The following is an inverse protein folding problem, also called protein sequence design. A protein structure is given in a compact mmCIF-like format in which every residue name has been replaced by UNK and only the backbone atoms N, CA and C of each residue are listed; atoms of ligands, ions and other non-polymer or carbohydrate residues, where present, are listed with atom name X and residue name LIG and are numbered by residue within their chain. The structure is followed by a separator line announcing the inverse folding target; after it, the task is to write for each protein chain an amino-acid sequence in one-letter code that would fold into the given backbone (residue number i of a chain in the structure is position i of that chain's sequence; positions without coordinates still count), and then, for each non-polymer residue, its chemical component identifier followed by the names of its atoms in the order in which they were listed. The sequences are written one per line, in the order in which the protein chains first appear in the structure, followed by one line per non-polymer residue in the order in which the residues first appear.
data_IF_526979986606
#
_entry.id   IF_526979986606
#
_cell.length_a   1.000
_cell.length_b   1.000
_cell.length_c   1.000
_cell.angle_alpha   90.00
_cell.angle_beta   90.00
_cell.angle_gamma   90.00
#
_symmetry.space_group_name_H-M   'P 1'
#
loop_
_entity.id
_entity.type
_entity.pdbx_description
1 polymer ?
#
# COMPACT_ATOMS: atom_id res chain seq x y z
N UNK A 1 -14.35 -1.58 -27.55
CA UNK A 1 -14.35 -2.89 -26.66
C UNK A 1 -12.89 -3.29 -26.67
N UNK A 2 -11.84 -2.31 -25.98
CA UNK A 2 -10.59 -2.94 -25.81
C UNK A 2 -10.58 -3.51 -24.70
N UNK A 3 -10.18 -4.66 -24.33
CA UNK A 3 -10.11 -6.08 -23.71
C UNK A 3 -8.80 -5.11 -22.35
N UNK A 4 -9.23 -4.97 -20.76
CA UNK A 4 -8.93 -4.78 -19.74
C UNK A 4 -7.62 -6.33 -20.06
N UNK A 5 -5.91 -5.33 -20.35
CA UNK A 5 -4.92 -6.78 -20.21
C UNK A 5 -4.99 -6.82 -18.51
N UNK A 6 -5.96 -7.89 -17.95
CA UNK A 6 -5.19 -8.21 -16.53
C UNK A 6 -4.36 -8.92 -16.51
N UNK A 7 -3.87 -8.30 -15.21
CA UNK A 7 -2.82 -8.60 -14.82
C UNK A 7 -2.78 -10.05 -14.45
N UNK A 8 -1.72 -11.72 -14.81
CA UNK A 8 -1.89 -12.47 -15.19
C UNK A 8 -0.91 -12.87 -13.58
N UNK A 9 -1.65 -13.24 -12.18
CA UNK A 9 -0.97 -13.63 -11.13
C UNK A 9 -0.14 -14.08 -11.39
N UNK A 10 1.08 -14.27 -10.06
CA UNK A 10 2.19 -15.31 -10.26
C UNK A 10 1.66 -16.86 -10.44
N UNK A 11 2.26 -17.09 -11.47
CA UNK A 11 2.31 -18.42 -11.35
C UNK A 11 1.72 -19.36 -10.03
N UNK A 12 0.81 -20.06 -9.60
CA UNK A 12 0.41 -20.96 -8.57
C UNK A 12 1.09 -21.18 -8.25
N UNK A 13 1.66 -20.32 -6.73
CA UNK A 13 2.19 -20.76 -5.93
C UNK A 13 1.32 -22.23 -4.82
N UNK A 14 2.22 -22.80 -4.78
CA UNK A 14 1.89 -24.00 -3.90
C UNK A 14 1.09 -23.36 -2.80
N UNK A 15 -0.15 -23.91 -2.48
CA UNK A 15 -1.01 -23.62 -1.50
C UNK A 15 -1.23 -22.96 -0.30
N UNK A 16 0.62 -23.09 -0.11
CA UNK A 16 0.61 -22.31 1.48
C UNK A 16 2.32 -20.98 1.47
N UNK A 17 1.86 -20.17 0.11
CA UNK A 17 3.27 -19.37 -0.02
C UNK A 17 2.60 -18.57 0.23
N UNK A 18 2.44 -17.76 1.44
CA UNK A 18 2.18 -16.47 1.77
C UNK A 18 2.60 -15.60 0.62
N UNK A 19 2.41 -14.14 0.11
CA UNK A 19 2.89 -13.27 -0.44
C UNK A 19 3.19 -12.00 0.24
N UNK A 20 4.00 -10.89 0.10
CA UNK A 20 3.88 -10.15 0.83
C UNK A 20 4.47 -8.78 -0.20
N UNK A 21 3.78 -7.90 -0.22
CA UNK A 21 4.47 -6.28 -1.12
C UNK A 21 4.96 -5.09 -0.26
N UNK A 22 6.10 -5.34 -1.32
CA UNK A 22 7.04 -4.02 -0.62
C UNK A 22 6.61 -2.89 -1.54
N UNK A 23 6.22 -1.80 -0.76
CA UNK A 23 5.46 -0.23 -0.96
C UNK A 23 6.25 0.64 -0.78
N UNK A 24 6.42 2.10 -1.16
CA UNK A 24 7.31 2.96 -0.65
C UNK A 24 7.73 4.25 -1.56
N UNK A 25 7.53 5.00 -1.31
CA UNK A 25 8.24 6.10 -2.39
C UNK A 25 9.17 5.64 -3.30
N UNK A 26 9.72 7.00 -3.90
CA UNK A 26 10.85 7.02 -5.08
C UNK A 26 12.05 6.73 -3.84
N UNK A 27 13.21 6.39 -3.81
CA UNK A 27 14.70 6.82 -3.15
C UNK A 27 14.57 6.29 -1.57
N UNK A 28 13.09 5.80 -1.22
CA UNK A 28 13.04 5.63 0.34
C UNK A 28 13.94 4.37 1.02
N UNK A 29 14.79 3.58 -0.19
CA UNK A 29 15.66 2.53 0.29
C UNK A 29 14.59 1.02 -0.10
N UNK A 30 13.82 1.25 -0.76
CA UNK A 30 12.86 -0.02 -0.94
C UNK A 30 13.65 -1.13 -1.88
N UNK A 31 14.39 -0.87 -3.29
CA UNK A 31 15.22 -2.08 -4.08
C UNK A 31 16.16 -2.25 -2.96
N UNK A 32 16.44 -1.71 -1.78
CA UNK A 32 17.97 -1.84 -1.07
C UNK A 32 17.47 -3.06 -0.24
N UNK A 33 16.34 -2.67 0.60
CA UNK A 33 15.79 -3.35 1.62
C UNK A 33 15.27 -5.07 1.12
N UNK A 34 14.46 -4.45 -0.47
CA UNK A 34 14.42 -6.30 -1.66
C UNK A 34 15.65 -7.05 -1.13
N UNK A 35 16.75 -6.58 -2.17
CA UNK A 35 17.97 -6.87 -1.79
C UNK A 35 18.39 -7.75 -0.92
N UNK A 36 18.46 -7.20 0.50
CA UNK A 36 18.89 -7.63 1.44
C UNK A 36 17.94 -8.32 1.93
N UNK A 37 16.72 -8.59 1.88
CA UNK A 37 15.93 -9.64 2.33
C UNK A 37 16.48 -11.09 1.38
N UNK A 38 16.24 -10.77 -0.13
CA UNK A 38 16.00 -11.76 -0.92
C UNK A 38 17.36 -12.35 -0.97
N UNK A 39 18.74 -11.77 -1.20
CA UNK A 39 19.70 -12.12 -1.51
C UNK A 39 19.38 -12.36 -3.28
N UNK A 40 20.39 -13.63 -3.10
CA UNK A 40 20.06 -14.09 -4.50
C UNK A 40 19.33 -15.07 -5.18
N UNK A 41 18.42 -15.03 -4.00
CA UNK A 41 16.86 -15.68 -4.87
C UNK A 41 16.16 -14.77 -4.86
N UNK A 42 16.33 -13.87 -6.11
CA UNK A 42 15.54 -12.49 -7.07
C UNK A 42 15.00 -13.50 -8.48
N UNK A 43 13.81 -13.06 -8.79
CA UNK A 43 13.36 -12.85 -10.14
C UNK A 43 13.18 -11.82 -10.74
N UNK A 44 13.92 -11.39 -11.72
CA UNK A 44 13.19 -9.74 -12.31
C UNK A 44 13.04 -10.14 -13.70
N UNK A 45 11.38 -9.19 -13.81
CA UNK A 45 11.10 -9.65 -15.14
C UNK A 45 10.40 -8.15 -15.69
N UNK A 46 9.30 -8.17 -16.31
CA UNK A 46 9.00 -7.18 -16.82
C UNK A 46 7.01 -7.06 -16.72
N UNK A 47 6.42 -5.94 -16.51
CA UNK A 47 5.58 -6.20 -16.48
C UNK A 47 4.42 -6.29 -17.73
N UNK A 48 3.27 -7.12 -17.56
CA UNK A 48 2.92 -7.76 -19.17
C UNK A 48 3.11 -6.42 -19.88
N UNK A 49 3.41 -6.21 -21.28
CA UNK A 49 3.52 -5.27 -22.21
C UNK A 49 3.93 -3.84 -21.85
N UNK A 50 4.97 -3.59 -21.21
CA UNK A 50 5.47 -2.66 -20.71
C UNK A 50 6.98 -2.68 -19.72
N UNK A 51 8.10 -1.98 -20.33
CA UNK A 51 9.52 -1.97 -19.99
C UNK A 51 9.66 -1.66 -18.33
N UNK A 52 8.83 -1.13 -17.36
CA UNK A 52 9.01 -1.64 -16.11
C UNK A 52 9.25 -2.76 -15.34
N UNK A 53 10.20 -2.96 -14.87
CA UNK A 53 10.86 -3.64 -14.12
C UNK A 53 9.77 -4.29 -12.78
N UNK A 54 9.55 -5.81 -13.07
CA UNK A 54 8.83 -6.43 -11.75
C UNK A 54 9.67 -7.59 -10.91
N UNK A 55 9.83 -7.00 -9.73
CA UNK A 55 10.87 -7.92 -9.35
C UNK A 55 9.91 -8.98 -7.93
N UNK A 56 10.65 -9.84 -7.79
CA UNK A 56 9.84 -10.64 -7.00
C UNK A 56 11.01 -11.80 -6.19
N UNK A 57 11.19 -11.96 -4.76
CA UNK A 57 12.77 -12.67 -4.56
C UNK A 57 11.71 -13.71 -3.48
N UNK A 58 12.24 -15.09 -2.99
CA UNK A 58 11.86 -15.57 -1.95
C UNK A 58 12.34 -15.45 -0.97
N UNK A 59 12.18 -15.11 0.56
CA UNK A 59 12.82 -14.43 1.67
C UNK A 59 13.18 -16.17 2.57
N UNK A 60 13.80 -16.21 3.30
CA UNK A 60 14.10 -17.33 4.06
C UNK A 60 14.16 -16.68 5.67
N UNK A 61 13.04 -17.32 6.22
CA UNK A 61 13.25 -16.83 7.39
C UNK A 61 13.46 -17.29 8.48
N UNK A 62 13.05 -17.44 10.03
CA UNK A 62 13.73 -18.07 10.71
C UNK A 62 12.70 -19.55 10.77
N UNK A 63 13.17 -20.82 11.21
CA UNK A 63 12.75 -21.92 11.21
C UNK A 63 12.47 -22.69 9.62
N UNK A 64 12.90 -22.47 8.80
CA UNK A 64 12.62 -22.87 7.39
C UNK A 64 11.54 -22.35 6.93
N UNK A 65 10.95 -21.20 7.82
CA UNK A 65 9.72 -20.56 6.73
C UNK A 65 10.40 -19.76 5.90
N UNK A 66 9.09 -19.24 4.72
CA UNK A 66 9.52 -18.76 3.50
C UNK A 66 8.12 -18.16 3.36
N UNK A 67 8.49 -16.82 2.52
CA UNK A 67 7.38 -16.11 2.08
C UNK A 67 8.14 -15.08 0.47
N UNK A 68 6.91 -15.15 0.20
CA UNK A 68 7.60 -14.16 -1.29
C UNK A 68 7.47 -13.14 -1.35
N UNK A 69 8.00 -12.25 -1.66
CA UNK A 69 8.17 -10.87 -1.60
C UNK A 69 8.44 -10.23 -3.03
N UNK A 70 6.97 -9.36 -3.46
CA UNK A 70 7.30 -8.33 -4.53
C UNK A 70 7.65 -7.19 -4.55
N UNK A 71 8.48 -6.32 -5.09
CA UNK A 71 8.59 -5.27 -5.33
C UNK A 71 8.24 -4.45 -6.06
N UNK A 72 7.20 -3.64 -5.49
CA UNK A 72 6.25 -2.45 -6.82
C UNK A 72 7.10 -1.07 -7.14
N UNK A 73 7.07 -0.61 -7.94
CA UNK A 73 7.30 0.52 -8.06
C UNK A 73 7.27 1.50 -7.30
N UNK A 74 7.95 2.55 -7.27
CA UNK A 74 8.50 3.47 -6.31
C UNK A 74 7.26 4.51 -6.58
N UNK A 75 6.21 5.14 -5.82
CA UNK A 75 5.08 6.04 -6.22
C UNK A 75 5.19 6.85 -4.71
N UNK A 76 4.41 8.49 -5.30
CA UNK A 76 4.36 9.18 -3.87
C UNK A 76 2.98 9.19 -3.08
N UNK A 77 1.93 8.56 -4.19
CA UNK A 77 0.51 8.51 -3.71
C UNK A 77 0.06 7.33 -4.76
N UNK A 78 -1.83 6.96 -4.42
CA UNK A 78 -1.99 6.37 -5.64
C UNK A 78 -3.02 6.88 -6.05
N UNK A 79 -2.75 8.27 -6.38
CA UNK A 79 -2.89 8.82 -7.41
C UNK A 79 -1.71 9.11 -9.26
N UNK A 80 -2.02 8.40 -9.70
CA UNK A 80 -1.12 7.99 -10.36
C UNK A 80 -0.68 9.56 -11.47
N UNK A 81 0.61 10.07 -11.32
CA UNK A 81 0.91 10.85 -12.61
C UNK A 81 1.88 10.40 -13.33
N UNK A 82 2.17 9.56 -13.36
CA UNK A 82 3.38 8.87 -14.44
C UNK A 82 2.89 7.77 -14.98
N UNK A 83 3.45 6.64 -15.74
CA UNK A 83 3.23 5.52 -16.28
C UNK A 83 3.47 4.43 -14.90
N UNK A 84 4.44 4.16 -14.53
CA UNK A 84 4.61 3.42 -13.29
C UNK A 84 4.56 3.46 -12.08
N UNK A 85 3.56 4.85 -11.73
CA UNK A 85 2.56 5.27 -10.54
C UNK A 85 1.28 4.48 -11.36
N UNK A 86 0.77 4.60 -12.30
CA UNK A 86 -0.40 3.57 -12.76
C UNK A 86 -0.23 2.48 -12.19
N UNK A 87 0.84 1.83 -12.93
CA UNK A 87 1.05 0.21 -12.22
C UNK A 87 0.72 0.06 -10.92
N UNK A 88 1.48 0.80 -10.00
CA UNK A 88 1.25 0.53 -8.49
C UNK A 88 -0.52 0.95 -7.77
N UNK A 89 -1.27 1.89 -8.59
CA UNK A 89 -2.43 2.24 -8.61
C UNK A 89 -3.23 1.25 -8.70
N UNK A 90 -2.91 0.85 -10.05
CA UNK A 90 -4.17 -0.61 -10.73
C UNK A 90 -3.92 -1.94 -9.75
N UNK A 91 -2.81 -2.51 -8.99
CA UNK A 91 -2.73 -3.36 -8.56
C UNK A 91 -2.90 -2.85 -7.22
N UNK A 92 -3.12 -1.86 -6.74
CA UNK A 92 -3.55 -1.42 -5.04
C UNK A 92 -4.91 -2.14 -5.22
N UNK A 93 -5.62 -0.94 -6.25
CA UNK A 93 -7.05 -1.37 -6.57
C UNK A 93 -7.41 -2.69 -7.15
N UNK A 94 -6.88 -3.92 -7.58
CA UNK A 94 -6.84 -5.06 -7.43
C UNK A 94 -7.09 -6.00 -6.38
N UNK A 95 -6.24 -5.42 -5.76
CA UNK A 95 -6.51 -5.61 -4.45
C UNK A 95 -7.41 -5.33 -3.48
N UNK A 96 -7.81 -4.22 -3.60
CA UNK A 96 -9.02 -3.89 -3.10
C UNK A 96 -10.44 -4.46 -3.67
N UNK A 97 -9.98 -5.20 -4.70
CA UNK A 97 -11.54 -5.63 -5.64
C UNK A 97 -11.57 -7.09 -4.74
N UNK A 98 -10.32 -7.69 -3.79
CA UNK A 98 -10.01 -8.69 -3.41
C UNK A 98 -8.99 -9.95 -4.97
N UNK A 99 -8.77 -8.96 -5.69
CA UNK A 99 -8.15 -9.87 -6.75
C UNK A 99 -6.73 -10.27 -6.28
N UNK A 100 -6.39 -11.43 -5.53
CA UNK A 100 -5.18 -11.63 -5.41
C UNK A 100 -4.29 -10.83 -4.24
N UNK A 101 -5.32 -10.20 -3.06
CA UNK A 101 -4.49 -9.43 -1.97
C UNK A 101 -3.30 -10.00 -1.71
N UNK A 102 -2.04 -9.26 -1.23
CA UNK A 102 -0.99 -9.42 -0.23
C UNK A 102 -1.70 -10.19 1.27
N UNK A 103 -0.49 -10.77 1.49
CA UNK A 103 -1.21 -11.43 3.05
C UNK A 103 -0.58 -9.87 3.92
N UNK A 104 0.56 -9.64 3.52
CA UNK A 104 0.99 -8.19 4.09
C UNK A 104 1.46 -7.54 3.46
N UNK A 105 1.07 -6.02 3.92
CA UNK A 105 2.30 -4.93 3.42
C UNK A 105 3.00 -4.20 3.94
N UNK A 106 4.58 -4.07 3.44
CA UNK A 106 5.37 -3.55 4.16
C UNK A 106 5.66 -2.01 3.71
N UNK A 107 5.26 -1.09 3.96
CA UNK A 107 5.13 0.16 4.08
C UNK A 107 6.82 0.91 3.97
N UNK A 108 7.64 1.11 3.03
CA UNK A 108 8.82 1.50 3.60
C UNK A 108 8.63 2.85 3.31
N UNK A 109 9.50 3.74 4.50
CA UNK A 109 9.33 5.34 4.47
C UNK A 109 10.52 5.36 5.08
N UNK A 110 10.93 6.73 4.67
CA UNK A 110 12.32 7.15 5.01
C UNK A 110 11.83 8.25 6.18
N UNK A 111 13.07 7.82 7.60
CA UNK A 111 12.57 8.44 8.77
C UNK A 111 13.30 10.05 8.53
N UNK A 112 13.62 10.15 7.51
CA UNK A 112 14.28 11.74 7.44
C UNK A 112 13.26 12.37 6.68
N UNK A 113 12.19 11.91 6.62
CA UNK A 113 11.21 12.59 5.50
C UNK A 113 9.39 11.99 5.60
N UNK A 114 9.51 11.81 7.17
CA UNK A 114 8.40 11.10 7.74
C UNK A 114 6.93 11.57 7.05
N UNK A 115 6.15 12.92 7.42
CA UNK A 115 5.14 13.61 6.53
C UNK A 115 5.28 13.16 5.08
N UNK A 116 5.92 13.28 4.29
CA UNK A 116 5.37 12.60 3.23
C UNK A 116 6.02 11.79 2.70
N UNK A 117 6.37 10.98 3.20
CA UNK A 117 6.45 9.43 3.21
C UNK A 117 5.25 8.58 3.95
N UNK A 118 4.54 9.07 4.57
CA UNK A 118 3.47 8.50 5.37
C UNK A 118 2.23 8.20 4.49
N UNK A 119 2.43 9.50 3.75
CA UNK A 119 1.18 9.92 2.89
C UNK A 119 0.45 8.90 2.00
N UNK A 120 1.62 7.96 1.26
CA UNK A 120 1.44 6.87 0.98
C UNK A 120 0.80 5.71 1.64
N UNK A 121 1.32 5.79 2.87
CA UNK A 121 1.62 4.57 4.02
C UNK A 121 -0.21 4.66 4.09
N UNK A 122 -0.85 5.86 4.63
CA UNK A 122 -2.07 6.47 4.93
C UNK A 122 -3.02 5.97 3.80
N UNK A 123 -3.04 5.99 2.27
CA UNK A 123 -3.67 5.47 1.57
C UNK A 123 -3.78 3.96 1.61
N UNK A 124 -2.79 3.21 1.56
CA UNK A 124 -2.44 1.81 1.89
C UNK A 124 -3.22 1.02 3.32
N UNK A 125 -3.96 1.75 4.17
CA UNK A 125 -4.45 1.49 5.22
C UNK A 125 -5.53 1.29 5.07
N UNK A 126 -6.40 1.43 3.87
CA UNK A 126 -7.73 1.55 3.64
C UNK A 126 -7.86 0.17 3.50
N UNK A 127 -6.75 -0.55 2.54
CA UNK A 127 -7.18 -1.84 2.35
C UNK A 127 -7.56 -2.87 3.31
N UNK A 128 -7.16 -2.42 4.34
CA UNK A 128 -7.62 -3.53 5.59
C UNK A 128 -6.94 -4.39 5.43
N UNK A 129 -5.56 -4.55 4.64
CA UNK A 129 -4.67 -5.55 4.76
C UNK A 129 -3.40 -5.73 5.73
N UNK A 130 -3.35 -6.57 6.69
CA UNK A 130 -2.11 -5.98 7.95
C UNK A 130 -1.08 -5.58 7.04
N UNK A 131 -0.30 -4.42 7.86
CA UNK A 131 0.68 -3.36 7.18
C UNK A 131 1.85 -3.46 8.41
N UNK A 132 3.17 -3.41 7.76
CA UNK A 132 3.87 -2.99 9.03
C UNK A 132 4.56 -1.94 7.84
N UNK A 133 5.06 -0.80 9.14
CA UNK A 133 6.05 0.51 8.30
C UNK A 133 7.36 0.31 8.91
N UNK A 134 8.20 0.48 8.17
CA UNK A 134 9.93 0.27 7.76
C UNK A 134 10.12 1.95 7.99
N UNK A 135 10.76 2.40 9.17
CA UNK A 135 11.39 3.57 9.03
C UNK A 135 12.98 3.26 8.72
N UNK A 136 13.06 3.61 6.93
CA UNK A 136 14.46 3.40 6.75
C UNK A 136 15.26 4.29 7.06
N UNK A 137 16.66 4.48 6.67
CA UNK A 137 17.10 5.59 6.66
C UNK A 137 17.48 5.88 8.23
N UNK A 138 17.43 5.27 9.25
CA UNK A 138 17.61 6.02 10.39
C UNK A 138 19.62 6.43 11.21
N UNK A 139 19.88 5.48 10.22
CA UNK A 139 21.57 6.45 10.53
C UNK A 139 21.46 7.68 9.85
N UNK A 140 20.75 7.95 8.98
CA UNK A 140 20.77 9.87 8.63
C UNK A 140 20.05 10.53 10.01
N UNK A 141 19.79 10.34 10.91
CA UNK A 141 18.80 11.14 12.01
C UNK A 141 20.15 11.14 12.94
N UNK A 142 19.72 12.56 13.41
CA UNK A 142 20.70 13.22 14.49
C UNK A 142 20.35 13.17 15.44
N UNK A 143 19.16 12.82 15.86
CA UNK A 143 18.76 12.27 16.74
C UNK A 143 16.93 10.97 17.04
N UNK A 144 17.85 10.28 16.75
CA UNK A 144 16.42 8.75 16.55
C UNK A 144 15.60 9.02 17.90
N UNK A 145 15.57 9.45 18.84
CA UNK A 145 14.70 9.74 20.09
C UNK A 145 13.56 10.15 19.86
N UNK A 146 13.54 10.85 18.39
CA UNK A 146 12.33 12.44 18.25
C UNK A 146 11.50 11.31 17.65
N UNK A 147 11.57 10.08 17.10
CA UNK A 147 10.40 9.38 16.27
C UNK A 147 10.22 7.99 17.62
N UNK A 148 9.21 8.37 18.26
CA UNK A 148 8.11 7.72 19.26
C UNK A 148 7.01 6.80 18.42
N UNK A 149 8.30 4.90 18.26
CA UNK A 149 8.05 4.54 17.63
C UNK A 149 6.07 3.94 17.97
N UNK A 150 6.19 3.14 19.20
CA UNK A 150 5.10 2.82 19.81
C UNK A 150 3.81 3.67 19.33
N UNK A 151 4.30 5.58 19.75
CA UNK A 151 3.26 6.16 19.22
C UNK A 151 2.50 5.86 18.14
N UNK A 152 3.56 6.24 17.17
CA UNK A 152 3.42 6.18 15.61
C UNK A 152 2.54 4.62 15.11
N UNK A 153 2.76 3.26 15.91
CA UNK A 153 2.60 1.91 16.17
C UNK A 153 0.70 2.31 15.97
N UNK A 154 0.44 2.98 17.31
CA UNK A 154 -0.72 3.19 17.79
C UNK A 154 -1.40 3.85 16.85
N UNK A 155 -1.13 5.13 15.87
CA UNK A 155 -1.13 5.85 15.50
C UNK A 155 -2.07 5.81 14.38
N UNK A 156 -1.00 4.75 13.78
CA UNK A 156 -1.33 4.59 12.31
C UNK A 156 -1.78 3.14 12.33
N UNK A 157 -2.41 2.47 13.40
CA UNK A 157 -3.15 0.94 14.11
C UNK A 157 -2.57 0.03 12.95
N UNK A 158 -0.70 -0.10 12.45
CA UNK A 158 -0.27 -0.74 11.99
C UNK A 158 0.13 -2.41 12.80
N UNK A 159 0.33 -3.31 12.63
CA UNK A 159 0.88 -4.49 12.89
C UNK A 159 2.33 -4.49 13.45
N UNK A 160 3.38 -3.66 13.35
CA UNK A 160 4.62 -2.95 13.48
C UNK A 160 5.36 -2.09 13.23
N UNK A 161 5.44 -1.33 13.60
CA UNK A 161 7.34 0.36 13.11
C UNK A 161 8.21 -0.27 13.31
N UNK A 162 9.03 -0.69 12.24
CA UNK A 162 10.38 -1.57 12.58
C UNK A 162 11.22 -0.33 11.69
N UNK A 163 12.39 0.15 13.08
CA UNK A 163 13.29 0.50 12.34
C UNK A 163 14.52 0.47 11.79
N UNK A 164 15.07 0.54 10.68
CA UNK A 164 16.26 -0.05 10.32
C UNK A 164 16.65 0.88 9.48
N UNK A 165 18.12 0.64 9.34
CA UNK A 165 19.17 0.89 8.18
C UNK A 165 19.83 -0.03 7.09
N UNK A 166 18.88 0.44 5.96
CA UNK A 166 19.62 -0.61 4.83
C UNK A 166 20.83 -0.49 4.51
N UNK A 167 21.13 0.98 4.57
CA UNK A 167 22.71 0.70 4.47
C UNK A 167 23.46 0.20 5.26
N UNK A 168 23.30 0.09 6.61
CA UNK A 168 24.44 -0.01 7.64
C UNK A 168 23.72 -1.81 7.95
N UNK A 169 23.06 -2.57 6.72
CA UNK A 169 23.07 -3.32 7.11
C UNK A 169 21.86 -3.76 8.48
N UNK A 170 21.42 -3.03 9.50
CA UNK A 170 20.80 -3.30 10.85
C UNK A 170 19.36 -3.39 10.38
N UNK A 171 18.70 -4.38 11.22
CA UNK A 171 17.23 -4.22 11.33
C UNK A 171 16.77 -5.49 10.78
N UNK A 172 17.37 -6.02 9.82
CA UNK A 172 16.12 -6.62 8.94
C UNK A 172 15.70 -7.99 9.58
N UNK A 173 16.46 -8.50 10.87
CA UNK A 173 16.32 -10.02 11.10
C UNK A 173 14.63 -9.40 12.11
N UNK A 174 14.31 -8.20 12.61
CA UNK A 174 13.36 -7.90 13.45
C UNK A 174 12.18 -7.36 12.43
N UNK A 175 12.99 -6.95 11.04
CA UNK A 175 11.63 -7.12 9.72
C UNK A 175 11.03 -8.50 9.50
N UNK A 176 11.91 -9.16 9.28
CA UNK A 176 11.72 -11.21 9.19
C UNK A 176 10.57 -11.41 9.84
N UNK A 177 11.30 -11.11 11.34
CA UNK A 177 10.40 -11.54 12.54
C UNK A 177 9.04 -10.84 12.44
N UNK A 178 8.81 -9.48 12.59
CA UNK A 178 7.60 -8.83 12.32
C UNK A 178 6.78 -9.41 10.72
N UNK A 179 7.22 -9.72 9.81
CA UNK A 179 6.74 -10.08 8.91
C UNK A 179 6.27 -11.42 8.89
N UNK A 180 6.53 -12.32 9.82
CA UNK A 180 6.43 -14.03 10.32
C UNK A 180 5.23 -13.75 11.04
N UNK A 181 5.33 -12.94 12.17
CA UNK A 181 4.09 -12.65 13.04
C UNK A 181 3.13 -12.11 12.14
N UNK A 182 3.20 -11.11 11.71
CA UNK A 182 1.81 -10.65 10.92
C UNK A 182 1.40 -11.97 9.59
N UNK A 183 2.20 -12.65 9.06
CA UNK A 183 1.34 -13.87 8.87
C UNK A 183 1.05 -14.86 9.43
N UNK A 184 1.52 -15.40 10.76
CA UNK A 184 0.78 -16.06 11.45
C UNK A 184 -0.47 -15.39 11.99
N UNK A 185 -0.65 -14.10 12.22
CA UNK A 185 -1.59 -13.22 13.22
C UNK A 185 -3.01 -12.93 11.90
N UNK A 186 -2.71 -13.38 10.86
CA UNK A 186 -3.87 -12.59 9.29
C UNK A 186 -5.08 -12.58 9.84
N UNK A 187 -6.19 -12.81 10.78
CA UNK A 187 -7.21 -12.89 11.47
C UNK A 187 -7.64 -11.65 12.17
N UNK A 188 -6.61 -10.68 12.63
CA UNK A 188 -6.73 -10.16 13.98
C UNK A 188 -6.53 -8.45 13.63
N UNK A 189 -6.53 -8.33 12.85
CA UNK A 189 -6.68 -6.55 11.97
C UNK A 189 -7.91 -5.97 11.57
N UNK A 190 -8.43 -4.97 13.00
CA UNK A 190 -9.07 -4.32 12.66
C UNK A 190 -9.13 -3.00 12.86
N UNK A 191 -8.66 -2.30 11.68
CA UNK A 191 -8.32 -1.27 11.15
C UNK A 191 -9.38 -0.24 10.84
N UNK A 192 -9.51 1.02 11.86
CA UNK A 192 -10.34 1.83 11.56
C UNK A 192 -9.65 3.33 10.41
N UNK A 193 -10.04 3.16 9.19
CA UNK A 193 -9.79 4.82 8.64
C UNK A 193 -10.54 5.98 9.41
N UNK A 194 -8.99 6.65 10.18
CA UNK A 194 -9.60 8.05 10.95
C UNK A 194 -9.41 9.08 10.19
N UNK A 195 -8.72 9.11 8.95
CA UNK A 195 -8.51 10.61 8.40
C UNK A 195 -9.90 10.85 7.36
N UNK A 196 -10.98 10.33 7.51
CA UNK A 196 -12.17 10.57 6.69
C UNK A 196 -12.98 11.33 7.51
N UNK A 197 -13.46 12.40 7.28
CA UNK A 197 -14.64 12.50 8.94
C UNK A 197 -15.93 11.68 8.65
N UNK A 198 -16.31 11.19 9.89
CA UNK A 198 -17.09 10.14 9.68
C UNK A 198 -18.47 10.21 9.42
N UNK A 199 -19.08 11.46 9.23
CA UNK A 199 -20.40 11.64 8.40
C UNK A 199 -20.20 11.67 6.83
N UNK A 200 -18.94 12.38 6.61
CA UNK A 200 -18.72 12.18 5.09
C UNK A 200 -18.80 11.02 4.77
N UNK A 201 -18.08 9.55 5.71
CA UNK A 201 -17.79 8.78 5.36
C UNK A 201 -18.91 7.50 5.06
N UNK A 202 -20.21 7.68 5.97
CA UNK A 202 -21.34 7.17 5.97
C UNK A 202 -22.25 7.56 4.77
N UNK A 203 -22.30 8.96 4.53
CA UNK A 203 -22.81 9.41 3.38
C UNK A 203 -22.46 8.94 2.09
N UNK A 204 -21.02 8.38 2.05
CA UNK A 204 -20.21 8.15 0.75
C UNK A 204 -20.28 6.80 0.60
N UNK A 205 -20.15 5.94 1.64
CA UNK A 205 -20.65 4.52 1.62
C UNK A 205 -22.12 4.17 1.05
N UNK A 206 -23.20 5.16 1.45
CA UNK A 206 -24.59 4.82 0.93
C UNK A 206 -24.82 4.50 -0.68
N UNK A 207 -23.62 5.57 -0.72
CA UNK A 207 -23.57 6.27 -2.43
C UNK A 207 -22.39 5.94 -3.27
N UNK A 208 -21.77 4.72 -2.58
CA UNK A 208 -20.49 4.04 -3.61
C UNK A 208 -21.48 2.34 -3.13
N UNK A 209 -21.64 1.94 -2.16
CA UNK A 209 -22.14 0.34 -1.74
C UNK A 209 -23.08 -0.19 -2.72
N UNK A 210 -23.76 0.70 -3.64
CA UNK A 210 -24.31 -0.07 -5.12
C UNK A 210 -23.44 -0.51 -5.99
N UNK A 211 -22.58 0.45 -6.00
CA UNK A 211 -21.39 0.91 -7.32
C UNK A 211 -19.76 -0.12 -6.99
N UNK A 212 -19.24 -0.06 -5.72
CA UNK A 212 -18.47 -0.74 -5.30
C UNK A 212 -18.32 -1.87 -4.10
N UNK A 213 -17.82 -3.28 -4.15
CA UNK A 213 -18.02 -4.38 -3.59
C UNK A 213 -17.46 -3.69 -2.27
N UNK A 214 -18.27 -3.06 -1.13
CA UNK A 214 -18.10 -2.96 0.23
C UNK A 214 -16.74 -2.56 0.90
N UNK A 215 -15.16 -2.10 0.05
CA UNK A 215 -14.30 -2.18 0.83
C UNK A 215 -14.10 -0.27 1.09
N UNK A 216 -13.77 0.15 2.30
CA UNK A 216 -13.31 1.29 2.77
C UNK A 216 -12.78 2.10 1.38
N UNK A 217 -11.36 1.53 0.80
CA UNK A 217 -10.71 1.65 0.04
C UNK A 217 -11.31 2.29 -1.13
N UNK A 218 -12.15 1.55 -1.90
CA UNK A 218 -13.04 2.29 -2.64
C UNK A 218 -13.40 3.35 -2.75
N UNK A 219 -14.45 3.58 -1.24
CA UNK A 219 -14.86 4.87 -1.20
C UNK A 219 -13.54 6.26 -0.99
N UNK A 220 -12.66 5.58 -0.42
CA UNK A 220 -11.59 6.77 -0.05
C UNK A 220 -10.75 7.25 -1.19
N UNK A 221 -10.99 6.09 -2.47
CA UNK A 221 -10.40 5.42 -3.71
C UNK A 221 -11.40 6.93 -4.33
N UNK A 222 -12.26 6.97 -4.92
CA UNK A 222 -13.02 7.80 -5.46
C UNK A 222 -13.54 8.92 -5.10
N UNK A 223 -12.77 9.16 -3.88
CA UNK A 223 -13.28 10.41 -3.09
C UNK A 223 -11.94 11.38 -3.15
N UNK A 224 -11.01 10.58 -3.35
CA UNK A 224 -9.58 11.30 -4.09
C UNK A 224 -9.87 11.93 -5.26
N UNK A 225 -10.17 10.94 -6.10
CA UNK A 225 -10.62 11.21 -7.86
C UNK A 225 -11.78 12.23 -7.98
N UNK A 226 -12.33 12.46 -6.83
CA UNK A 226 -13.77 13.40 -6.98
C UNK A 226 -12.73 14.80 -6.66
N UNK A 227 -12.47 14.87 -5.61
CA UNK A 227 -11.35 16.14 -5.31
C UNK A 227 -10.71 16.71 -5.94
N UNK A 228 -9.75 16.13 -7.19
CA UNK A 228 -8.80 15.93 -7.79
C UNK A 228 -9.50 16.37 -8.94
N UNK A 229 -10.70 16.21 -9.41
CA UNK A 229 -11.49 16.53 -11.12
C UNK A 229 -10.80 15.93 -12.25
N UNK A 230 -9.98 14.33 -11.73
CA UNK A 230 -10.07 13.75 -12.52
C UNK A 230 -10.93 12.85 -13.51
N UNK A 231 -10.79 12.51 -14.75
CA UNK A 231 -11.24 12.00 -15.45
C UNK A 231 -10.83 10.39 -15.51
N UNK A 232 -11.13 9.33 -14.68
CA UNK A 232 -11.07 7.89 -14.56
C UNK A 232 -11.18 7.08 -15.78
N UNK A 233 -10.60 6.98 -16.70
CA UNK A 233 -10.82 6.00 -17.75
C UNK A 233 -11.44 4.34 -17.56
N UNK A 234 -12.58 4.79 -17.77
CA UNK A 234 -13.95 3.57 -18.40
C UNK A 234 -14.63 3.77 -17.06
N UNK A 235 -15.02 4.10 -16.22
CA UNK A 235 -15.56 4.54 -14.98
C UNK A 235 -16.11 5.85 -14.84
N UNK A 236 -16.67 6.55 -15.96
CA UNK A 236 -17.00 8.33 -15.94
C UNK A 236 -18.05 7.96 -15.49
N UNK A 237 -19.13 7.24 -15.57
CA UNK A 237 -20.51 7.75 -15.50
C UNK A 237 -20.97 7.71 -14.03
N UNK A 238 -20.18 6.18 -13.03
CA UNK A 238 -20.15 6.27 -11.82
C UNK A 238 -20.06 7.29 -11.08
N UNK A 239 -19.04 7.51 -11.18
CA UNK A 239 -17.73 9.07 -10.32
C UNK A 239 -18.61 10.36 -10.45
N UNK A 240 -19.07 10.55 -11.75
CA UNK A 240 -19.88 11.80 -12.01
C UNK A 240 -20.93 11.96 -11.60
N UNK A 241 -21.77 10.50 -11.71
CA UNK A 241 -22.87 10.50 -10.20
C UNK A 241 -22.54 10.74 -8.77
N UNK A 242 -21.57 9.89 -8.39
CA UNK A 242 -20.98 10.53 -7.21
C UNK A 242 -20.69 11.71 -6.77
N UNK A 243 -19.96 12.20 -7.66
CA UNK A 243 -20.03 13.91 -7.78
C UNK A 243 -20.51 14.41 -7.23
N UNK A 244 -21.79 14.68 -8.39
CA UNK A 244 -23.40 14.85 -8.14
C UNK A 244 -23.59 15.15 -6.60
N UNK A 245 -24.12 13.98 -6.39
CA UNK A 245 -24.83 13.40 -5.08
C UNK A 245 -24.38 14.34 -4.10
N UNK A 246 -22.43 14.28 -4.14
CA UNK A 246 -21.79 15.08 -3.30
C UNK A 246 -21.59 16.47 -3.34
N UNK A 247 -21.68 17.00 -4.21
CA UNK A 247 -22.12 18.35 -4.69
C UNK A 247 -23.51 18.98 -4.07
N UNK A 248 -24.74 17.87 -4.26
CA UNK A 248 -26.34 18.31 -4.18
C UNK A 248 -26.38 18.25 -2.67
N UNK A 249 -25.65 17.32 -1.88
CA UNK A 249 -25.14 17.28 -0.36
C UNK A 249 -24.35 18.92 0.21
N UNK A 250 -24.09 19.41 -0.60
CA UNK A 250 -23.48 21.10 0.34
C UNK A 250 -22.02 21.04 0.21
N UNK A 251 -21.48 19.50 -0.41
CA UNK A 251 -19.83 19.18 0.06
C UNK A 251 -19.09 20.21 -1.03
N UNK A 252 -18.38 20.96 -0.85
CA UNK A 252 -17.29 21.08 -2.10
C UNK A 252 -15.92 20.10 -2.26
N UNK A 253 -15.65 19.83 -3.55
CA UNK A 253 -14.55 19.06 -3.69
C UNK A 253 -13.28 19.65 -2.90
N UNK A 254 -13.09 20.83 -2.75
CA UNK A 254 -11.86 21.31 -1.96
C UNK A 254 -12.11 20.96 -0.44
N UNK A 255 -13.19 20.89 0.09
CA UNK A 255 -13.24 20.72 1.63
C UNK A 255 -13.58 18.53 1.98
N UNK A 256 -13.50 18.51 0.72
CA UNK A 256 -13.15 16.39 1.28
C UNK A 256 -11.61 15.99 1.39
N UNK A 257 -10.73 17.16 1.54
CA UNK A 257 -9.02 16.63 2.02
C UNK A 257 -8.76 17.08 3.39
N UNK A 258 -9.59 18.52 3.94
CA UNK A 258 -9.29 18.92 5.03
C UNK A 258 -9.61 17.67 6.16
#
# INVERSE_FOLDING_TARGET
MKKSHFFSPPQKLTQDSHWVALVGNPNCGKTAIFNLLTGLNQKVSNYPGITVEKKEGTVYAQGDKTFNLLDLPGTYSLSAESFDEQIVSDQVLSWAKGENPPAVIVSVVDASNLSRNLYLTTQLLDLDIPMIVVLNMMDQLKDSSQIEIQKLKKELGVSAVVPISAKMNWGLDALKSAIQKSLVNLAQTNHQSQWINQDISDQIKLLIEPHFSSSKFAAAHALRHISRNESLNGEDSHIEAIRNSILELGYNTDTLEA
#
